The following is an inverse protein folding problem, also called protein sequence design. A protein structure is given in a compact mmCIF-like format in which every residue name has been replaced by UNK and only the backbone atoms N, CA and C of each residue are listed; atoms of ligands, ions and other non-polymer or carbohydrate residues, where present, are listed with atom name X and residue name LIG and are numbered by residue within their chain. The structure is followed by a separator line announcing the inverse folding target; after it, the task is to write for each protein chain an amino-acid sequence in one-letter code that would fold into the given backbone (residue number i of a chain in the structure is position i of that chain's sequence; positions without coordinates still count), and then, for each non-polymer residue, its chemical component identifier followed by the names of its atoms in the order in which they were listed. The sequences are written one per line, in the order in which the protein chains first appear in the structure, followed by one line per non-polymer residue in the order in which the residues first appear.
data_IF_596076779352
#
_entry.id   IF_596076779352
#
_cell.length_a   1.000
_cell.length_b   1.000
_cell.length_c   1.000
_cell.angle_alpha   90.00
_cell.angle_beta   90.00
_cell.angle_gamma   90.00
#
_symmetry.space_group_name_H-M   'P 1'
#
loop_
_entity.id
_entity.type
_entity.pdbx_description
1 polymer ?
#
# COMPACT_ATOMS: atom_id res chain seq x y z
N UNK A 1 -17.09 20.65 6.80
CA UNK A 1 -15.51 20.79 7.48
C UNK A 1 -14.84 19.13 7.70
N UNK A 2 -15.65 18.02 8.19
CA UNK A 2 -15.80 16.78 8.60
C UNK A 2 -15.65 15.97 7.10
N UNK A 3 -16.96 16.20 6.77
CA UNK A 3 -16.84 15.69 5.40
C UNK A 3 -15.81 15.53 4.03
N UNK A 4 -14.93 16.99 4.23
CA UNK A 4 -14.16 16.52 3.49
C UNK A 4 -12.26 15.57 4.29
N UNK A 5 -12.44 16.29 5.14
CA UNK A 5 -11.55 14.74 6.06
C UNK A 5 -11.63 13.31 5.76
N UNK A 6 -13.33 12.68 5.58
CA UNK A 6 -14.01 11.77 5.23
C UNK A 6 -13.82 10.91 4.01
N UNK A 7 -13.80 12.19 2.90
CA UNK A 7 -13.86 11.92 1.22
C UNK A 7 -12.16 12.45 1.34
N UNK A 8 -11.30 12.33 2.07
CA UNK A 8 -9.92 12.13 1.69
C UNK A 8 -9.39 10.90 2.21
N UNK A 9 -9.97 10.73 3.14
CA UNK A 9 -10.08 9.45 4.09
C UNK A 9 -10.65 8.36 2.80
N UNK A 10 -11.19 8.27 2.55
CA UNK A 10 -12.18 7.58 1.48
C UNK A 10 -11.21 7.00 0.33
N UNK A 11 -10.67 8.24 -0.76
CA UNK A 11 -9.57 8.34 -1.36
C UNK A 11 -8.52 7.49 -1.24
N UNK A 12 -8.12 7.81 -0.09
CA UNK A 12 -6.88 7.29 0.62
C UNK A 12 -6.88 5.97 0.69
N UNK A 13 -7.34 5.33 1.58
CA UNK A 13 -7.87 3.94 1.56
C UNK A 13 -8.05 3.20 0.40
N UNK A 14 -9.25 3.59 -0.76
CA UNK A 14 -9.07 3.07 -1.83
C UNK A 14 -8.10 3.14 -2.98
N UNK A 15 -6.76 3.84 -2.43
CA UNK A 15 -5.64 3.87 -3.44
C UNK A 15 -4.75 2.77 -2.56
N UNK A 16 -4.94 2.83 -1.11
CA UNK A 16 -4.48 1.72 -0.44
C UNK A 16 -4.35 0.21 -1.02
N UNK A 17 -5.82 -0.12 -1.32
CA UNK A 17 -6.60 -0.85 -1.12
C UNK A 17 -6.36 -1.38 -2.91
N UNK A 18 -6.03 -0.88 -3.65
CA UNK A 18 -5.78 -1.26 -5.27
C UNK A 18 -4.19 -1.51 -5.36
N UNK A 19 -3.78 -0.72 -4.52
CA UNK A 19 -2.02 -1.06 -4.35
C UNK A 19 -2.14 -2.69 -2.94
N UNK A 20 -2.35 -2.66 -2.54
CA UNK A 20 -2.36 -4.42 -1.51
C UNK A 20 -2.80 -5.26 -2.93
N UNK A 21 -3.85 -4.89 -3.66
CA UNK A 21 -4.17 -6.08 -4.36
C UNK A 21 -3.52 -6.61 -5.67
N UNK A 22 -2.47 -5.34 -5.92
CA UNK A 22 -1.46 -5.15 -6.83
C UNK A 22 -0.95 -6.04 -6.72
N UNK A 23 0.10 -5.93 -5.31
CA UNK A 23 1.12 -6.60 -4.71
C UNK A 23 0.65 -7.98 -4.62
N UNK A 24 -0.51 -8.07 -4.12
CA UNK A 24 -0.79 -9.48 -3.58
C UNK A 24 -0.77 -10.35 -4.88
N UNK A 25 -1.50 -10.17 -6.37
CA UNK A 25 -1.54 -10.40 -7.56
C UNK A 25 0.21 -10.71 -8.01
N UNK A 26 0.79 -9.58 -7.77
CA UNK A 26 2.30 -9.64 -8.44
C UNK A 26 2.73 -10.56 -7.27
N UNK A 27 2.84 -11.72 -6.21
CA UNK A 27 3.22 -12.68 -5.05
C UNK A 27 2.66 -13.82 -5.54
N UNK A 28 1.35 -13.74 -5.86
CA UNK A 28 0.71 -14.98 -5.95
C UNK A 28 1.59 -15.31 -8.03
N UNK A 29 1.75 -14.04 -8.54
CA UNK A 29 2.33 -14.30 -9.68
C UNK A 29 4.03 -15.14 -9.65
N UNK A 30 4.51 -14.00 -9.16
CA UNK A 30 5.98 -15.30 -8.45
C UNK A 30 5.71 -16.43 -8.24
N UNK A 31 4.89 -16.48 -7.44
CA UNK A 31 5.07 -18.02 -7.17
C UNK A 31 4.36 -19.36 -8.25
N UNK A 32 3.80 -18.80 -8.84
CA UNK A 32 3.60 -19.77 -9.92
C UNK A 32 4.59 -19.54 -10.84
N UNK A 33 5.67 -18.33 -10.72
CA UNK A 33 6.63 -18.96 -12.19
C UNK A 33 7.83 -19.19 -11.63
N UNK A 34 7.91 -19.36 -10.02
CA UNK A 34 9.38 -20.03 -8.81
C UNK A 34 8.54 -21.57 -9.10
N UNK A 35 7.21 -22.04 -9.07
CA UNK A 35 7.58 -23.75 -9.50
C UNK A 35 7.52 -23.80 -10.70
N UNK A 36 7.26 -23.46 -11.93
CA UNK A 36 7.55 -23.43 -12.87
C UNK A 36 8.76 -23.04 -13.51
N UNK A 37 9.77 -23.11 -12.14
CA UNK A 37 11.68 -23.17 -12.61
C UNK A 37 12.13 -22.06 -12.84
N UNK A 38 11.22 -20.75 -12.76
CA UNK A 38 12.24 -19.43 -13.33
C UNK A 38 12.81 -18.74 -11.83
N UNK A 39 13.69 -18.27 -12.40
CA UNK A 39 14.27 -17.51 -11.25
C UNK A 39 13.81 -15.67 -10.63
N UNK A 40 13.55 -15.73 -9.76
CA UNK A 40 12.40 -14.89 -9.42
C UNK A 40 13.12 -14.00 -8.01
N UNK A 41 14.20 -14.19 -7.46
CA UNK A 41 14.99 -13.52 -6.31
C UNK A 41 15.09 -12.63 -7.14
N UNK A 42 15.34 -11.57 -7.96
CA UNK A 42 15.15 -10.21 -8.04
C UNK A 42 13.77 -9.36 -7.60
N UNK A 43 12.50 -10.37 -8.61
CA UNK A 43 10.95 -9.89 -8.82
C UNK A 43 10.88 -9.86 -6.89
N UNK A 44 11.13 -11.18 -6.32
CA UNK A 44 10.80 -10.91 -4.55
C UNK A 44 11.41 -9.80 -4.32
N UNK A 45 12.75 -9.67 -4.37
CA UNK A 45 13.43 -8.50 -3.61
C UNK A 45 13.01 -7.07 -3.62
N UNK A 46 12.04 -6.88 -5.39
CA UNK A 46 11.25 -5.78 -5.74
C UNK A 46 10.03 -5.86 -5.10
N UNK A 47 9.89 -6.78 -4.80
CA UNK A 47 8.28 -6.70 -4.24
C UNK A 47 8.46 -6.77 -2.57
N UNK A 48 9.42 -6.84 -2.13
CA UNK A 48 9.54 -6.39 -0.37
C UNK A 48 9.59 -5.05 -0.48
N UNK A 49 10.42 -4.67 -1.67
CA UNK A 49 10.59 -3.40 -1.26
C UNK A 49 8.94 -2.12 -1.84
N UNK A 50 8.15 -2.87 -3.20
CA UNK A 50 7.12 -2.09 -2.61
C UNK A 50 5.90 -2.19 -1.67
N UNK A 51 6.16 -3.76 -0.71
CA UNK A 51 5.59 -4.03 0.34
C UNK A 51 6.29 -2.79 1.16
N UNK A 52 7.17 -2.81 1.85
CA UNK A 52 8.16 -1.89 2.41
C UNK A 52 7.50 -0.05 2.21
N UNK A 53 7.42 0.19 0.83
CA UNK A 53 6.79 1.42 0.41
C UNK A 53 5.61 1.79 0.49
N UNK A 54 5.07 0.54 0.58
CA UNK A 54 3.37 0.68 0.60
C UNK A 54 3.29 1.08 2.39
N UNK A 55 3.77 0.09 3.21
CA UNK A 55 3.75 0.67 4.61
C UNK A 55 3.89 1.72 4.77
N UNK A 56 5.04 2.67 4.29
CA UNK A 56 5.49 3.99 4.78
C UNK A 56 4.75 4.34 4.04
N UNK A 57 3.86 4.53 3.10
CA UNK A 57 3.12 4.94 2.90
C UNK A 57 1.45 5.53 3.36
N UNK A 58 1.29 4.12 4.02
CA UNK A 58 0.29 4.05 5.05
C UNK A 58 0.41 5.24 6.57
N UNK A 59 1.90 4.34 6.64
CA UNK A 59 1.90 5.45 8.22
C UNK A 59 2.34 7.08 7.90
N UNK A 60 2.67 7.03 7.26
CA UNK A 60 2.77 8.77 6.52
C UNK A 60 1.25 9.33 6.60
N UNK A 61 0.79 8.80 5.65
CA UNK A 61 -0.73 9.18 5.71
C UNK A 61 -1.85 9.41 7.40
N UNK A 62 -1.28 8.14 7.90
CA UNK A 62 -2.34 7.92 9.07
C UNK A 62 -1.67 9.29 10.17
N UNK A 63 -0.15 9.45 10.01
CA UNK A 63 0.60 10.59 10.86
C UNK A 63 -0.15 11.82 10.61
N UNK A 64 -0.34 12.18 9.23
CA UNK A 64 -0.80 13.37 8.48
C UNK A 64 -2.30 13.58 8.89
N UNK A 65 -3.48 12.43 8.88
CA UNK A 65 -4.55 12.79 8.86
C UNK A 65 -4.98 12.80 10.69
N UNK A 66 -3.92 12.27 11.72
CA UNK A 66 -3.82 12.57 12.81
C UNK A 66 -3.74 14.02 13.24
N UNK A 67 -2.02 14.36 12.65
CA UNK A 67 -2.25 16.17 12.60
C UNK A 67 -3.37 17.18 12.24
N UNK A 68 -3.28 16.82 11.15
CA UNK A 68 -4.81 17.68 10.42
C UNK A 68 -6.18 17.66 11.01
N UNK A 69 -6.63 16.26 11.74
CA UNK A 69 -7.64 16.36 12.53
C UNK A 69 -7.60 16.52 13.66
N UNK A 70 -6.53 16.85 14.71
CA UNK A 70 -6.24 17.16 15.97
C UNK A 70 -5.76 18.77 16.20
N UNK A 71 -5.45 19.79 15.06
CA UNK A 71 -5.22 21.23 15.00
C UNK A 71 -6.64 21.97 14.17
N UNK A 72 -7.69 21.25 14.55
CA UNK A 72 -9.11 21.68 14.28
C UNK A 72 -9.79 21.88 15.36
N UNK A 73 -9.32 21.38 16.63
CA UNK A 73 -10.27 21.29 18.16
C UNK A 73 -9.76 22.58 19.15
#
# INVERSE_FOLDING_TARGET
MTSHCDDELTSISRDIAAKQLSIENQAILIEVLEQDGHDMVEERSRLAKERSNLARQIARQLRLLQTRCTLDE
#
